data_IF_393483824856
#
_entry.id   IF_393483824856
#
_cell.length_a   1.000
_cell.length_b   1.000
_cell.length_c   1.000
_cell.angle_alpha   90.00
_cell.angle_beta   90.00
_cell.angle_gamma   90.00
#
_symmetry.space_group_name_H-M   'P 1'
#
loop_
_entity.id
_entity.type
_entity.pdbx_description
1 polymer ?
#
# COMPACT_ATOMS: atom_id res chain seq x y z
N UNK A 1 -28.08 1.50 -0.04
CA UNK A 1 -26.71 0.82 -0.35
C UNK A 1 -25.74 1.54 -1.68
N UNK A 2 -25.17 2.27 -0.74
CA UNK A 2 -23.98 2.64 -2.29
C UNK A 2 -23.30 1.86 -2.67
N UNK A 3 -23.48 1.47 -4.23
CA UNK A 3 -22.83 0.53 -5.05
C UNK A 3 -21.22 0.67 -4.33
N UNK A 4 -20.99 -0.46 -3.97
CA UNK A 4 -19.23 -0.22 -3.49
C UNK A 4 -18.49 -0.16 -4.71
N UNK A 5 -17.44 0.79 -4.94
CA UNK A 5 -16.29 1.07 -5.93
C UNK A 5 -15.83 -0.43 -5.92
N UNK A 6 -15.78 -1.26 -6.77
CA UNK A 6 -14.75 -2.05 -6.83
C UNK A 6 -13.66 -1.68 -7.15
N UNK A 7 -12.33 -1.78 -6.53
CA UNK A 7 -11.09 -1.05 -7.02
C UNK A 7 -10.88 -3.07 -7.98
N UNK A 8 -10.27 -2.35 -9.15
CA UNK A 8 -9.24 -3.01 -9.79
C UNK A 8 -8.11 -3.59 -9.33
N UNK A 9 -7.39 -4.26 -8.57
CA UNK A 9 -6.25 -4.88 -8.04
C UNK A 9 -5.69 -5.55 -9.10
N UNK A 10 -6.27 -5.50 -10.61
CA UNK A 10 -5.09 -5.53 -11.82
C UNK A 10 -4.21 -4.38 -12.01
N UNK A 11 -4.71 -2.98 -11.72
CA UNK A 11 -4.26 -2.43 -11.85
C UNK A 11 -4.11 -0.93 -11.11
N UNK A 12 -2.86 -1.34 -10.06
CA UNK A 12 -2.66 -0.45 -9.15
C UNK A 12 -1.82 0.23 -9.43
N UNK A 13 -0.83 -0.14 -10.89
CA UNK A 13 -0.09 0.81 -11.25
C UNK A 13 -0.98 2.14 -11.64
N UNK A 14 -2.08 1.80 -12.42
CA UNK A 14 -2.83 3.17 -12.44
C UNK A 14 -3.32 4.06 -11.22
N UNK A 15 -3.96 3.04 -10.43
CA UNK A 15 -4.17 3.37 -9.18
C UNK A 15 -3.14 5.13 -8.63
N UNK A 16 -2.14 3.85 -8.47
CA UNK A 16 -0.96 5.14 -7.68
C UNK A 16 -0.92 6.11 -8.91
N UNK A 17 -0.62 5.69 -9.91
CA UNK A 17 -0.88 7.16 -11.21
C UNK A 17 -1.62 8.11 -11.35
N UNK A 18 -2.94 8.10 -11.01
CA UNK A 18 -3.97 9.19 -10.43
C UNK A 18 -3.61 9.77 -9.34
N UNK A 19 -2.63 9.31 -8.39
CA UNK A 19 -2.10 10.14 -7.33
C UNK A 19 -0.54 11.31 -7.73
N UNK A 20 0.17 10.89 -8.94
CA UNK A 20 0.91 11.31 -9.01
C UNK A 20 2.29 10.45 -8.19
N UNK A 21 2.48 9.51 -7.68
CA UNK A 21 3.15 9.30 -6.92
C UNK A 21 4.29 7.91 -7.27
N UNK A 22 5.81 8.23 -7.61
CA UNK A 22 6.46 7.36 -7.81
C UNK A 22 5.90 5.58 -6.89
N UNK A 23 6.51 4.22 -7.27
CA UNK A 23 6.51 3.18 -6.32
C UNK A 23 7.00 3.56 -5.01
N UNK A 24 7.94 3.91 -4.76
CA UNK A 24 8.38 3.93 -3.32
C UNK A 24 7.74 4.58 -2.28
N UNK A 25 7.19 5.51 -2.73
CA UNK A 25 6.16 7.00 -2.17
C UNK A 25 4.79 5.97 -1.49
N UNK A 26 4.47 5.29 -3.00
CA UNK A 26 2.82 4.58 -2.80
C UNK A 26 3.30 3.62 -2.01
N UNK A 27 3.66 2.71 -2.11
CA UNK A 27 3.83 1.14 -1.90
C UNK A 27 4.33 1.10 -0.29
N UNK A 28 5.53 2.21 0.24
CA UNK A 28 6.25 2.31 1.73
C UNK A 28 5.15 2.69 2.71
N UNK A 29 3.77 3.18 2.15
CA UNK A 29 2.35 3.55 3.25
C UNK A 29 2.24 2.04 3.66
N UNK A 30 2.00 0.68 3.04
CA UNK A 30 1.87 -0.19 3.12
C UNK A 30 2.70 -1.20 3.58
N UNK A 31 3.73 -0.92 3.84
CA UNK A 31 4.53 -1.39 4.20
C UNK A 31 5.33 -2.62 3.59
N UNK A 32 5.58 -1.92 1.90
CA UNK A 32 6.32 -2.69 0.70
C UNK A 32 7.15 -1.70 0.15
N UNK A 33 8.25 -2.39 -0.01
CA UNK A 33 9.82 -1.76 -0.57
C UNK A 33 9.25 -1.64 -2.05
N UNK A 34 9.67 -0.65 -2.40
CA UNK A 34 9.57 -0.10 -3.77
C UNK A 34 10.23 -1.39 -4.31
N UNK A 35 11.07 -2.11 -4.53
CA UNK A 35 10.90 -3.24 -5.24
C UNK A 35 9.86 -4.19 -5.01
N UNK A 36 9.46 -4.57 -4.26
CA UNK A 36 8.50 -5.42 -3.99
C UNK A 36 7.15 -5.21 -4.53
N UNK A 37 6.78 -3.57 -4.66
CA UNK A 37 5.58 -3.24 -5.54
C UNK A 37 5.87 -2.95 -6.99
N UNK A 38 6.85 -3.34 -7.03
CA UNK A 38 7.33 -2.87 -8.68
C UNK A 38 6.21 -4.37 -9.11
N UNK A 39 7.38 -5.72 -8.25
CA UNK A 39 6.59 -6.99 -8.77
C UNK A 39 5.16 -7.11 -8.82
N UNK A 40 4.47 -6.71 -7.79
CA UNK A 40 3.12 -6.47 -7.42
C UNK A 40 2.23 -5.55 -8.50
N UNK A 41 2.94 -4.65 -9.32
CA UNK A 41 2.58 -4.04 -10.58
C UNK A 41 2.76 -4.61 -11.60
N UNK A 42 3.60 -5.43 -11.72
CA UNK A 42 3.84 -6.42 -12.94
C UNK A 42 3.00 -7.95 -13.12
N UNK A 43 2.26 -8.30 -12.05
CA UNK A 43 1.14 -9.13 -11.80
C UNK A 43 1.51 -10.19 -11.05
N UNK A 44 2.38 -10.18 -10.21
CA UNK A 44 2.89 -11.06 -8.97
C UNK A 44 1.52 -10.93 -8.15
N UNK A 45 1.34 -12.28 -7.72
CA UNK A 45 -0.28 -11.98 -6.61
C UNK A 45 0.06 -11.32 -5.41
N UNK A 46 -0.55 -10.38 -4.68
CA UNK A 46 -0.51 -9.78 -3.93
C UNK A 46 -1.34 -10.28 -2.63
N UNK A 47 -0.29 -10.33 -1.46
CA UNK A 47 -0.89 -10.47 -0.29
C UNK A 47 -2.24 -10.30 0.40
N UNK A 48 -2.85 -11.06 0.73
CA UNK A 48 -3.96 -10.68 1.13
C UNK A 48 -4.49 -9.33 2.09
N UNK A 49 -3.57 -9.21 3.07
CA UNK A 49 -3.01 -8.37 4.38
C UNK A 49 -3.09 -6.53 3.14
N UNK A 50 -2.37 -6.96 2.22
CA UNK A 50 -1.40 -5.88 1.80
C UNK A 50 -2.83 -5.30 0.64
N UNK A 51 -3.50 -6.59 0.26
CA UNK A 51 -4.79 -5.82 -0.98
C UNK A 51 -5.46 -5.41 0.13
N UNK A 52 -5.88 -5.85 1.31
CA UNK A 52 -7.01 -5.07 2.05
C UNK A 52 -6.75 -3.57 2.48
N UNK A 53 -5.73 -3.64 2.98
CA UNK A 53 -4.72 -1.96 3.40
C UNK A 53 -5.20 -0.92 1.69
N UNK A 54 -5.20 -1.65 0.71
CA UNK A 54 -5.18 -0.77 -0.69
C UNK A 54 -6.29 -0.90 -0.65
N UNK A 55 -7.33 -1.62 -0.61
CA UNK A 55 -8.42 -1.34 -0.78
C UNK A 55 -9.31 -0.21 0.20
N UNK A 56 -8.71 -0.52 1.47
CA UNK A 56 -9.48 0.84 2.73
C UNK A 56 -8.88 1.66 2.19
N UNK A 57 -7.80 2.20 2.05
CA UNK A 57 -7.10 3.46 1.52
C UNK A 57 -7.84 3.78 -0.02
N UNK A 58 -7.88 3.23 -1.06
CA UNK A 58 -8.74 3.19 -2.29
C UNK A 58 -10.11 3.51 -2.14
N UNK A 59 -10.69 3.31 -1.40
CA UNK A 59 -12.26 3.36 -0.71
C UNK A 59 -12.37 4.76 -0.24
N UNK A 60 -11.37 5.12 0.46
CA UNK A 60 -11.40 6.31 1.74
C UNK A 60 -11.40 5.74 2.72
N UNK A 61 -11.41 4.68 3.32
CA UNK A 61 -11.84 4.14 4.69
C UNK A 61 -11.12 4.47 5.35
N UNK A 62 -9.75 4.68 5.24
CA UNK A 62 -8.66 4.81 5.85
C UNK A 62 -7.80 6.18 5.06
N UNK A 63 -7.26 6.52 5.57
CA UNK A 63 -6.45 7.64 4.56
C UNK A 63 -4.51 7.59 5.68
N UNK A 64 -3.31 8.22 5.28
CA UNK A 64 -2.40 8.36 5.28
C UNK A 64 -2.15 8.12 6.68
N UNK A 65 -2.55 9.47 7.34
CA UNK A 65 -2.55 9.67 8.48
C UNK A 65 -2.95 8.05 9.68
N UNK A 66 -4.24 7.95 9.47
CA UNK A 66 -4.70 6.48 10.06
C UNK A 66 -3.72 5.08 9.54
N UNK A 67 -2.69 5.24 8.78
CA UNK A 67 -1.61 3.99 8.55
C UNK A 67 -0.31 4.31 9.49
N UNK A 68 -0.54 5.72 9.43
CA UNK A 68 0.99 6.38 10.46
C UNK A 68 0.67 5.77 11.81
N UNK A 69 -1.00 6.13 12.40
CA UNK A 69 -1.08 5.86 13.59
C UNK A 69 -1.01 4.29 14.31
N UNK A 70 -1.64 3.42 13.14
CA UNK A 70 -1.63 1.75 13.07
C UNK A 70 -0.21 1.44 12.80
N UNK A 71 1.22 1.99 12.20
CA UNK A 71 2.25 1.96 12.41
C UNK A 71 3.20 2.28 13.90
N UNK A 72 3.06 3.75 14.67
CA UNK A 72 3.25 3.29 15.76
C UNK A 72 2.73 2.84 17.42
N UNK A 73 1.15 2.25 17.09
CA UNK A 73 0.68 1.22 17.76
C UNK A 73 1.68 -0.10 17.34
N UNK A 74 2.55 -0.71 16.48
CA UNK A 74 2.99 -1.85 15.98
C UNK A 74 4.44 -1.51 16.28
N UNK A 75 4.93 -0.22 16.85
CA UNK A 75 6.16 0.28 16.74
C UNK A 75 7.51 -0.08 15.30
N UNK A 76 6.79 0.70 14.61
CA UNK A 76 7.03 0.22 13.04
C UNK A 76 7.73 1.51 12.67
N UNK A 77 8.81 1.83 11.71
CA UNK A 77 9.00 3.35 11.75
C UNK A 77 8.66 3.29 10.51
N UNK A 78 8.48 4.72 9.35
CA UNK A 78 7.90 5.04 8.27
C UNK A 78 8.84 4.55 7.05
N UNK A 79 10.53 4.95 7.71
CA UNK A 79 11.32 4.30 6.57
C UNK A 79 11.36 2.83 6.32
N UNK A 80 11.06 2.42 5.89
CA UNK A 80 11.76 0.64 5.41
C UNK A 80 13.15 0.62 5.67
N UNK A 81 14.34 1.24 5.97
CA UNK A 81 15.86 0.87 6.10
C UNK A 81 15.33 -1.08 5.59
N UNK A 82 16.01 -1.04 4.42
CA UNK A 82 16.18 -2.60 3.86
C UNK A 82 16.75 -3.44 5.21
N UNK A 83 17.59 -2.85 6.23
CA UNK A 83 18.39 -3.57 6.95
C UNK A 83 17.31 -3.98 8.31
N UNK A 84 16.30 -3.48 8.55
CA UNK A 84 15.80 -3.88 10.30
C UNK A 84 14.86 -4.67 10.32
N UNK A 85 14.65 -5.46 9.10
CA UNK A 85 12.92 -6.27 8.89
C UNK A 85 14.10 -7.94 9.11
N UNK A 86 14.77 -7.96 8.42
CA UNK A 86 15.89 -9.18 8.13
C UNK A 86 16.31 -9.39 8.75
N UNK A 87 16.77 -9.07 10.29
CA UNK A 87 17.96 -9.67 11.08
C UNK A 87 16.82 -10.20 12.49
#
# INVERSE_FOLDING_TARGET
>A
MAKSKKIDMGNLAELRRAHGENQEVFWRRFGVTQSGGSRYESGRNIPTPIAILVGLWATGQINDEALLQARKVINRPLVIKTVEYFT
#
